data_IF_061523005186
#
_entry.id   IF_061523005186
#
_cell.length_a   1.000
_cell.length_b   1.000
_cell.length_c   1.000
_cell.angle_alpha   90.00
_cell.angle_beta   90.00
_cell.angle_gamma   90.00
#
_symmetry.space_group_name_H-M   'P 1'
#
loop_
_entity.id
_entity.type
_entity.pdbx_description
1 polymer ?
#
# COMPACT_ATOMS: atom_id res chain seq x y z
N UNK A 1 -15.70 -1.42 -9.03
CA UNK A 1 -15.35 -0.08 -7.71
C UNK A 1 -14.46 0.43 -8.07
N UNK A 2 -14.62 1.86 -8.63
CA UNK A 2 -14.44 2.59 -8.86
C UNK A 2 -12.95 2.60 -8.02
N UNK A 3 -12.06 3.38 -8.92
CA UNK A 3 -10.78 2.92 -8.23
C UNK A 3 -10.05 4.21 -7.39
N UNK A 4 -11.21 5.86 -7.30
CA UNK A 4 -11.00 6.56 -5.74
C UNK A 4 -11.75 6.18 -4.45
N UNK A 5 -13.06 5.13 -4.77
CA UNK A 5 -13.04 4.45 -3.22
C UNK A 5 -12.35 3.14 -3.07
N UNK A 6 -11.28 2.37 -4.06
CA UNK A 6 -10.64 2.16 -3.69
C UNK A 6 -9.20 2.74 -2.69
N UNK A 7 -8.93 3.67 -3.19
CA UNK A 7 -7.85 4.81 -2.52
C UNK A 7 -8.73 4.87 -1.52
N UNK A 8 -9.82 5.39 -1.16
CA UNK A 8 -10.70 5.89 0.10
C UNK A 8 -10.23 4.99 1.11
N UNK A 9 -10.47 3.43 0.92
CA UNK A 9 -10.56 2.43 1.92
C UNK A 9 -9.08 2.35 2.27
N UNK A 10 -7.99 2.89 1.86
CA UNK A 10 -6.49 2.82 2.32
C UNK A 10 -6.53 4.11 3.46
N UNK A 11 -6.21 3.65 4.30
CA UNK A 11 -6.11 4.01 5.90
C UNK A 11 -5.42 5.87 5.62
N UNK A 12 -4.37 5.66 5.20
CA UNK A 12 -3.60 6.74 4.81
C UNK A 12 -4.17 8.03 4.19
N UNK A 13 -4.89 7.12 2.77
CA UNK A 13 -5.98 8.38 2.27
C UNK A 13 -7.17 8.54 2.37
N UNK A 14 -7.53 7.80 3.51
CA UNK A 14 -8.99 8.36 3.97
C UNK A 14 -9.45 9.50 4.33
N UNK A 15 -8.67 10.49 4.58
CA UNK A 15 -8.67 11.83 5.26
C UNK A 15 -9.09 12.85 3.33
N UNK A 16 -8.53 12.46 2.47
CA UNK A 16 -8.93 13.16 1.09
C UNK A 16 -10.00 13.42 0.47
N UNK A 17 -9.90 14.69 -0.16
CA UNK A 17 -11.56 14.47 -0.53
C UNK A 17 -11.84 13.57 -1.94
N UNK A 18 -12.83 13.59 -2.74
CA UNK A 18 -12.90 13.13 -4.18
C UNK A 18 -12.03 13.90 -5.19
N UNK A 19 -11.88 14.81 -5.17
CA UNK A 19 -10.90 15.33 -6.53
C UNK A 19 -9.72 15.00 -5.93
N UNK A 20 -9.00 15.28 -4.80
CA UNK A 20 -7.86 14.64 -4.41
C UNK A 20 -7.45 12.87 -4.75
N UNK A 21 -8.52 12.09 -4.35
CA UNK A 21 -8.46 11.01 -4.80
C UNK A 21 -8.37 10.56 -6.17
N UNK A 22 -9.15 11.22 -6.79
CA UNK A 22 -9.44 11.08 -8.51
C UNK A 22 -7.98 11.45 -8.99
N UNK A 23 -7.37 11.90 -8.32
CA UNK A 23 -5.59 12.42 -8.85
C UNK A 23 -5.36 11.41 -9.04
N UNK A 24 -4.83 10.73 -7.55
CA UNK A 24 -3.91 9.96 -7.21
C UNK A 24 -4.52 8.56 -7.47
N UNK A 25 -5.42 8.21 -8.07
CA UNK A 25 -5.88 7.11 -8.63
C UNK A 25 -5.89 7.16 -10.30
N UNK A 26 -5.11 7.72 -10.85
CA UNK A 26 -4.72 8.13 -12.02
C UNK A 26 -3.13 7.72 -12.37
N UNK A 27 -2.57 7.73 -11.30
CA UNK A 27 -1.43 7.29 -11.12
C UNK A 27 -1.23 5.94 -10.75
N UNK A 28 -2.59 5.01 -10.66
CA UNK A 28 -2.43 3.90 -10.67
C UNK A 28 -2.75 2.80 -11.85
N UNK A 29 -1.54 1.97 -11.55
CA UNK A 29 -1.41 0.75 -12.97
C UNK A 29 -1.81 -0.34 -12.40
N UNK A 30 -2.78 -1.05 -13.63
CA UNK A 30 -2.38 -2.60 -13.60
C UNK A 30 -2.01 -3.48 -13.29
N UNK A 31 -1.82 -4.46 -12.84
CA UNK A 31 -0.43 -5.35 -12.39
C UNK A 31 -1.43 -6.94 -12.29
N UNK A 32 -0.85 -7.94 -13.08
CA UNK A 32 -1.68 -9.33 -13.14
C UNK A 32 0.02 -9.98 -12.54
N UNK A 33 -0.46 -11.32 -11.64
CA UNK A 33 0.50 -11.98 -10.70
C UNK A 33 0.02 -13.39 -11.19
N UNK A 34 0.77 -14.08 -11.28
CA UNK A 34 0.08 -15.78 -11.34
C UNK A 34 0.16 -16.31 -10.18
N UNK A 35 -0.43 -17.36 -9.73
CA UNK A 35 -0.16 -18.37 -8.61
C UNK A 35 1.25 -18.68 -8.67
N UNK A 36 2.00 -18.44 -7.01
CA UNK A 36 3.55 -18.89 -7.27
C UNK A 36 4.55 -17.64 -7.55
N UNK A 37 3.89 -17.03 -7.93
CA UNK A 37 4.60 -15.49 -8.26
C UNK A 37 4.73 -14.52 -7.16
N UNK A 38 6.08 -14.12 -6.82
CA UNK A 38 6.24 -13.22 -5.70
C UNK A 38 6.26 -11.92 -6.25
N UNK A 39 5.93 -11.24 -5.57
CA UNK A 39 5.14 -9.67 -5.46
C UNK A 39 6.35 -8.31 -5.61
N UNK A 40 6.65 -9.06 -3.99
CA UNK A 40 7.63 -8.73 -3.20
C UNK A 40 8.92 -9.23 -2.72
N UNK A 41 9.89 -9.26 -2.56
CA UNK A 41 11.20 -10.21 -1.62
C UNK A 41 11.38 -9.18 -0.64
N UNK A 42 11.61 -10.09 0.81
CA UNK A 42 11.82 -9.33 1.42
C UNK A 42 13.38 -8.86 1.55
N UNK A 43 13.70 -8.08 2.17
CA UNK A 43 15.02 -7.25 1.70
C UNK A 43 15.00 -6.50 0.54
N UNK A 44 14.38 -6.66 -0.10
CA UNK A 44 14.31 -5.74 -0.99
C UNK A 44 14.07 -3.89 -1.24
N UNK A 45 14.65 -3.17 -1.98
CA UNK A 45 14.10 -1.74 -2.00
C UNK A 45 12.87 -1.88 -2.18
N UNK A 46 11.82 -1.00 -1.51
CA UNK A 46 10.46 -1.03 -1.10
C UNK A 46 10.81 0.28 -2.47
N UNK A 47 9.09 -0.24 -3.49
CA UNK A 47 9.15 1.11 -4.73
C UNK A 47 7.77 1.42 -4.88
N UNK A 48 6.80 0.90 -4.09
CA UNK A 48 5.18 1.17 -4.40
C UNK A 48 4.75 0.17 -3.37
N UNK A 49 3.25 0.53 -3.54
CA UNK A 49 2.36 -0.06 -2.91
C UNK A 49 0.79 -0.60 -3.78
N UNK A 50 0.65 -1.91 -3.30
CA UNK A 50 -0.05 -2.29 -4.30
C UNK A 50 -1.76 -2.24 -3.46
N UNK A 51 -2.59 -2.46 -4.23
CA UNK A 51 -4.41 -2.50 -3.69
C UNK A 51 -4.41 -3.92 -4.22
N UNK A 52 -5.26 -5.02 -3.96
CA UNK A 52 -5.26 -6.33 -4.76
C UNK A 52 -7.03 -6.29 -4.84
N UNK A 53 -7.36 -6.27 -6.25
CA UNK A 53 -8.80 -6.13 -7.07
C UNK A 53 -9.65 -7.59 -7.28
N UNK A 54 -8.64 -8.33 -7.22
CA UNK A 54 -9.09 -9.54 -7.37
C UNK A 54 -8.14 -11.11 -6.91
N UNK A 55 -8.13 -12.48 -6.59
CA UNK A 55 -7.06 -13.15 -6.05
C UNK A 55 -6.64 -13.02 -4.87
N UNK A 56 -5.35 -13.82 -4.40
CA UNK A 56 -5.35 -13.87 -2.87
C UNK A 56 -3.94 -14.39 -2.81
N UNK A 57 -3.10 -13.80 -1.89
CA UNK A 57 -1.48 -13.48 -1.47
C UNK A 57 -1.63 -13.60 -0.33
N UNK A 58 -0.64 -14.09 0.34
CA UNK A 58 -0.01 -14.08 1.69
C UNK A 58 0.86 -13.26 2.09
N UNK A 59 1.47 -12.74 2.78
CA UNK A 59 2.87 -12.36 3.35
C UNK A 59 3.33 -13.17 4.67
N UNK A 60 4.56 -13.14 4.04
CA UNK A 60 5.55 -14.34 4.38
C UNK A 60 6.77 -13.51 5.15
N UNK A 61 7.32 -14.30 6.08
CA UNK A 61 8.18 -13.45 7.20
C UNK A 61 9.38 -14.94 7.18
N UNK A 62 10.84 -14.33 6.65
CA UNK A 62 11.58 -16.11 6.62
C UNK A 62 11.42 -16.93 5.74
N UNK A 63 10.88 -16.51 4.69
CA UNK A 63 10.38 -17.29 3.34
C UNK A 63 11.38 -18.23 2.65
N UNK A 64 12.75 -17.72 2.87
CA UNK A 64 13.64 -18.51 2.05
C UNK A 64 14.45 -19.19 3.38
N UNK A 65 13.82 -19.32 4.32
CA UNK A 65 15.01 -19.81 5.59
C UNK A 65 14.27 -20.97 6.22
N UNK A 66 14.87 -21.52 7.24
CA UNK A 66 14.33 -22.78 8.00
C UNK A 66 12.88 -22.83 8.62
N UNK A 67 12.91 -21.83 8.79
CA UNK A 67 11.21 -21.80 9.58
C UNK A 67 9.95 -20.26 8.47
N UNK A 68 9.80 -20.24 7.94
CA UNK A 68 9.04 -19.08 7.44
C UNK A 68 7.44 -19.40 8.47
N UNK A 69 7.41 -17.57 8.31
CA UNK A 69 6.43 -17.24 9.19
C UNK A 69 5.11 -16.53 8.49
N UNK A 70 4.11 -17.15 7.72
CA UNK A 70 3.05 -16.41 7.45
C UNK A 70 2.52 -15.46 8.49
N UNK A 71 2.55 -14.26 8.50
CA UNK A 71 1.82 -13.28 8.83
C UNK A 71 0.56 -13.18 8.64
N UNK A 72 0.42 -13.28 7.01
CA UNK A 72 -1.11 -12.64 7.15
C UNK A 72 -1.85 -13.15 5.72
N UNK A 73 -2.74 -13.58 5.10
CA UNK A 73 -3.54 -13.64 3.82
C UNK A 73 -4.25 -12.91 3.53
N UNK A 74 -4.09 -11.81 2.45
CA UNK A 74 -4.65 -10.78 1.63
C UNK A 74 -5.37 -11.35 0.85
N UNK A 75 -6.92 -10.75 0.73
CA UNK A 75 -7.46 -10.68 -0.71
C UNK A 75 -8.21 -8.85 -1.09
N UNK A 76 -9.28 -9.46 -1.89
CA UNK A 76 -9.65 -8.48 -2.57
C UNK A 76 -10.27 -7.08 -1.80
N UNK A 77 -9.59 -6.03 -2.10
CA UNK A 77 -9.84 -4.32 -1.36
C UNK A 77 -8.68 -4.18 -0.36
N UNK A 78 -7.82 -5.58 -0.20
CA UNK A 78 -6.69 -5.45 0.77
C UNK A 78 -5.67 -5.07 0.23
N UNK A 79 -4.49 -4.32 1.09
CA UNK A 79 -3.44 -3.79 0.43
C UNK A 79 -2.43 -4.26 1.00
N UNK A 80 -1.03 -3.66 0.86
CA UNK A 80 0.36 -3.97 1.41
C UNK A 80 1.24 -3.17 0.54
N UNK A 81 2.19 -2.88 1.47
CA UNK A 81 3.24 -1.79 0.90
C UNK A 81 3.28 -0.40 1.59
N UNK A 82 2.12 0.24 1.75
CA UNK A 82 2.08 1.64 1.33
C UNK A 82 2.80 2.66 2.09
N UNK A 83 4.05 2.00 2.87
CA UNK A 83 4.59 2.90 3.68
C UNK A 83 5.70 2.85 3.37
N UNK A 84 5.76 2.30 1.88
CA UNK A 84 6.55 2.45 0.51
C UNK A 84 6.51 3.80 -0.14
N UNK A 85 5.12 4.38 -0.05
CA UNK A 85 5.39 5.67 -0.52
C UNK A 85 5.92 6.90 0.20
N UNK A 86 6.58 6.51 1.45
CA UNK A 86 6.97 7.47 2.31
C UNK A 86 8.48 7.56 2.44
N UNK A 87 8.86 5.64 2.44
CA UNK A 87 10.58 5.48 2.63
C UNK A 87 10.51 4.61 2.24
N UNK A 88 12.22 4.42 1.98
CA UNK A 88 12.51 3.43 0.96
C UNK A 88 12.97 2.28 1.94
N UNK A 89 13.07 2.24 2.83
CA UNK A 89 13.29 0.81 4.17
C UNK A 89 13.27 -0.41 2.57
N UNK A 90 13.88 -1.43 3.04
CA UNK A 90 14.09 -2.39 2.49
C UNK A 90 12.48 -2.99 3.27
N UNK A 91 12.13 -4.28 2.17
CA UNK A 91 10.54 -4.76 2.35
C UNK A 91 10.85 -5.40 3.94
N UNK A 92 9.73 -5.42 4.56
CA UNK A 92 10.05 -6.54 5.99
C UNK A 92 9.62 -7.86 5.85
N UNK A 93 8.50 -8.49 4.96
CA UNK A 93 8.24 -9.40 4.07
C UNK A 93 8.23 -9.87 2.74
N UNK A 94 8.18 -10.89 2.68
CA UNK A 94 8.17 -11.52 1.02
C UNK A 94 6.44 -11.26 0.83
N UNK A 95 5.76 -11.43 -0.52
CA UNK A 95 4.64 -11.09 -0.54
C UNK A 95 4.46 -12.47 -1.94
N UNK A 96 4.05 -13.30 -1.29
CA UNK A 96 3.50 -14.83 -2.86
C UNK A 96 1.93 -14.67 -3.09
N UNK A 97 1.83 -14.64 -4.17
CA UNK A 97 0.81 -15.11 -4.97
C UNK A 97 0.14 -16.74 -4.89
N UNK A 98 -0.99 -17.12 -4.24
CA UNK A 98 -1.63 -17.81 -3.51
C UNK A 98 -2.67 -18.34 -4.96
N UNK A 99 -2.97 -17.34 -5.98
CA UNK A 99 -3.91 -17.44 -6.51
C UNK A 99 -3.37 -16.80 -7.57
N UNK A 100 -4.15 -16.73 -8.58
CA UNK A 100 -4.25 -15.52 -9.99
C UNK A 100 -4.61 -14.55 -9.66
N UNK A 101 -3.81 -13.65 -9.61
CA UNK A 101 -4.24 -12.19 -8.47
C UNK A 101 -3.79 -10.89 -9.42
N UNK A 102 -5.21 -10.16 -9.48
CA UNK A 102 -5.15 -8.72 -10.33
C UNK A 102 -4.75 -7.74 -8.92
N UNK A 103 -3.86 -6.43 -9.21
CA UNK A 103 -3.95 -5.34 -8.21
C UNK A 103 -3.56 -4.31 -9.07
N UNK A 104 -4.49 -3.19 -8.37
CA UNK A 104 -3.63 -1.88 -8.71
C UNK A 104 -2.46 -0.96 -8.18
N UNK A 105 -1.62 -0.64 -8.91
CA UNK A 105 0.10 -0.33 -8.45
C UNK A 105 0.30 1.11 -8.72
N UNK A 106 0.81 1.82 -7.46
CA UNK A 106 1.55 3.10 -7.24
C UNK A 106 2.68 3.05 -6.86
N UNK A 107 3.58 3.47 -7.61
CA UNK A 107 5.35 4.00 -7.11
C UNK A 107 5.23 5.02 -6.42
N UNK A 108 6.17 4.98 -5.24
CA UNK A 108 6.88 6.08 -4.67
C UNK A 108 7.07 7.34 -5.08
N UNK A 109 7.82 7.07 -6.80
CA UNK A 109 8.75 8.23 -7.39
C UNK A 109 6.83 9.20 -7.71
N UNK A 110 6.20 8.31 -8.41
CA UNK A 110 4.33 8.81 -8.71
C UNK A 110 4.06 10.07 -7.46
N UNK A 111 3.98 9.19 -6.75
CA UNK A 111 2.86 9.56 -5.31
C UNK A 111 3.71 10.79 -5.24
N UNK A 112 5.53 10.57 -4.55
CA UNK A 112 6.26 11.83 -4.47
C UNK A 112 6.26 12.85 -5.55
N UNK A 113 5.90 12.89 -6.80
CA UNK A 113 6.00 13.51 -7.42
C UNK A 113 4.42 14.32 -7.62
N UNK A 114 3.36 13.70 -7.21
CA UNK A 114 1.94 14.51 -6.95
C UNK A 114 2.09 15.25 -5.74
N UNK A 115 2.56 14.53 -4.73
CA UNK A 115 2.54 15.29 -3.72
C UNK A 115 3.19 16.80 -3.69
N UNK A 116 4.85 16.69 -4.28
CA UNK A 116 5.47 17.79 -4.33
C UNK A 116 5.04 18.62 -5.12
N UNK A 117 3.78 18.84 -6.64
CA UNK A 117 3.38 19.69 -7.38
C UNK A 117 2.11 19.92 -6.69
N UNK A 118 1.29 19.07 -6.03
CA UNK A 118 -0.02 19.41 -4.88
C UNK A 118 0.06 19.62 -3.48
N UNK A 119 0.20 21.00 -2.83
CA UNK A 119 0.57 20.68 -1.73
C UNK A 119 -0.55 20.66 -1.05
N UNK A 120 -1.99 21.03 -1.35
CA UNK A 120 -2.88 20.48 -0.94
C UNK A 120 -3.20 18.88 -0.91
N UNK A 121 -2.94 18.01 -1.59
CA UNK A 121 -3.08 16.72 -1.14
C UNK A 121 -2.00 16.10 0.18
N UNK A 122 -0.63 16.93 -0.36
CA UNK A 122 0.25 16.55 0.26
C UNK A 122 -0.21 16.68 2.21
N UNK A 123 -0.76 18.15 2.48
CA UNK A 123 -1.20 18.20 3.71
C UNK A 123 -2.66 17.01 4.10
N UNK A 124 -3.50 16.89 3.45
CA UNK A 124 -4.58 16.35 3.65
C UNK A 124 -3.64 14.90 3.93
N UNK A 125 -3.44 14.46 3.45
CA UNK A 125 -2.30 12.66 3.75
C UNK A 125 -1.59 13.09 4.79
N UNK A 126 -0.83 14.16 5.34
CA UNK A 126 0.10 14.75 6.69
C UNK A 126 -1.07 14.72 7.64
N UNK A 127 -2.25 15.54 7.39
CA UNK A 127 -3.25 15.63 8.49
C UNK A 127 -3.50 13.81 8.99
N UNK A 128 -4.12 13.29 7.87
CA UNK A 128 -4.31 11.64 8.04
C UNK A 128 -3.32 10.85 8.83
N UNK A 129 -2.75 10.99 8.59
CA UNK A 129 -1.21 10.08 9.58
C UNK A 129 -0.97 10.78 10.85
N UNK A 130 -1.11 12.03 10.75
CA UNK A 130 -1.08 12.64 12.30
C UNK A 130 -2.07 11.95 13.43
N UNK A 131 -3.69 11.83 12.24
CA UNK A 131 -4.47 11.42 13.41
C UNK A 131 -4.71 9.80 13.45
N UNK A 132 -3.93 9.00 12.37
CA UNK A 132 -3.54 7.84 13.08
C UNK A 132 -2.37 7.43 13.73
N UNK A 133 -1.75 8.66 14.08
CA UNK A 133 -0.71 8.77 15.25
C UNK A 133 -1.15 8.67 16.28
N UNK A 134 -1.71 9.52 16.76
CA UNK A 134 -3.07 10.17 17.61
C UNK A 134 -3.79 8.98 18.42
N UNK A 135 -4.12 8.01 17.18
CA UNK A 135 -5.01 7.30 17.39
C UNK A 135 -4.60 5.90 17.70
N UNK A 136 -3.29 5.58 17.47
CA UNK A 136 -2.23 4.39 18.07
C UNK A 136 -1.25 4.89 19.07
N UNK A 137 -1.29 6.25 19.45
CA UNK A 137 -0.61 6.14 20.66
C UNK A 137 -1.18 7.02 22.03
N UNK A 138 -1.82 5.85 23.06
CA UNK A 138 -2.86 6.31 23.95
C UNK A 138 -2.58 7.55 24.95
N UNK A 139 -1.34 7.56 24.72
CA UNK A 139 -0.63 9.10 25.48
C UNK A 139 -0.70 10.05 25.23
N UNK A 140 -1.26 10.39 23.74
CA UNK A 140 -2.06 11.54 23.39
C UNK A 140 -2.77 12.26 23.84
N UNK A 141 -3.10 13.36 24.87
CA UNK A 141 -3.90 13.99 24.81
C UNK A 141 -4.71 15.62 24.50
N UNK A 142 -3.98 16.15 23.99
CA UNK A 142 -4.41 16.70 22.63
C UNK A 142 -5.56 16.83 22.40
#
# INVERSE_FOLDING_TARGET
>A
MEREEILKNVPIFSGLDRGHLKRLSKLMVERRFGAGDVIMKEGDQAAGFFVITSGKVEVVRGAGGDKPEVLNTLGPGEFFGEMALFEGFPRSATVRVLEDTECLAMTRWDFRAELTSNAEIAFAVLETVVHRLRDADARFTE
#
